data_IF_956103185415
#
_entry.id   IF_956103185415
#
_cell.length_a   1.000
_cell.length_b   1.000
_cell.length_c   1.000
_cell.angle_alpha   90.00
_cell.angle_beta   90.00
_cell.angle_gamma   90.00
#
_symmetry.space_group_name_H-M   'P 1'
#
loop_
_entity.id
_entity.type
_entity.pdbx_description
1 polymer ?
#
# COMPACT_ATOMS: atom_id res chain seq x y z
N UNK A 1 -4.81 -4.19 38.12
CA UNK A 1 -4.10 -4.61 37.14
C UNK A 1 -4.23 -5.41 36.25
N UNK A 2 -5.04 -6.63 36.69
CA UNK A 2 -4.76 -7.73 36.01
C UNK A 2 -6.09 -7.69 34.91
N UNK A 3 -7.51 -6.32 35.20
CA UNK A 3 -8.33 -6.32 34.89
C UNK A 3 -8.47 -5.45 33.35
N UNK A 4 -7.18 -4.66 33.55
CA UNK A 4 -6.70 -3.77 32.94
C UNK A 4 -6.26 -4.26 31.69
N UNK A 5 -5.31 -5.30 31.65
CA UNK A 5 -4.72 -6.13 31.00
C UNK A 5 -5.91 -6.92 29.95
N UNK A 6 -6.26 -7.48 30.77
CA UNK A 6 -7.45 -8.07 29.96
C UNK A 6 -8.51 -7.59 28.93
N UNK A 7 -8.76 -6.20 29.78
CA UNK A 7 -9.87 -5.28 29.22
C UNK A 7 -8.95 -4.92 27.68
N UNK A 8 -8.32 -4.54 27.90
CA UNK A 8 -7.12 -4.13 26.44
C UNK A 8 -6.72 -5.18 25.58
N UNK A 9 -6.39 -6.26 25.87
CA UNK A 9 -6.46 -7.18 25.46
C UNK A 9 -7.44 -7.78 24.41
N UNK A 10 -8.76 -7.58 24.71
CA UNK A 10 -10.31 -7.95 24.26
C UNK A 10 -10.07 -6.53 23.39
N UNK A 11 -10.19 -5.72 23.65
CA UNK A 11 -10.05 -4.44 23.19
C UNK A 11 -9.18 -4.73 21.36
N UNK A 12 -7.98 -5.00 21.69
CA UNK A 12 -7.52 -5.52 20.56
C UNK A 12 -7.65 -6.51 20.12
N UNK A 13 -7.89 -7.58 20.80
CA UNK A 13 -8.56 -9.02 19.95
C UNK A 13 -10.26 -8.58 18.90
N UNK A 14 -10.78 -7.29 19.06
CA UNK A 14 -11.70 -6.69 18.44
C UNK A 14 -11.78 -5.77 17.32
N UNK A 15 -10.04 -5.33 17.50
CA UNK A 15 -9.42 -4.27 16.11
C UNK A 15 -9.72 -5.25 14.91
N UNK A 16 -10.17 -4.79 13.80
CA UNK A 16 -9.98 -5.48 12.19
C UNK A 16 -9.34 -4.32 11.74
N UNK A 17 -8.17 -4.25 11.34
CA UNK A 17 -6.79 -3.62 10.42
C UNK A 17 -7.22 -4.33 9.25
N UNK A 18 -7.19 -3.01 8.39
CA UNK A 18 -7.09 -3.41 6.95
C UNK A 18 -5.78 -3.35 6.40
N UNK A 19 -5.20 -4.49 5.94
CA UNK A 19 -3.83 -4.51 5.31
C UNK A 19 -3.82 -3.80 3.45
N UNK A 20 -3.78 -2.71 3.67
CA UNK A 20 -2.90 -2.36 2.29
C UNK A 20 -4.30 -1.97 1.32
N UNK A 21 -4.42 -1.35 0.05
CA UNK A 21 -5.15 -0.96 -0.68
C UNK A 21 -5.64 -1.77 -1.71
N UNK A 22 -7.32 -2.01 -1.88
CA UNK A 22 -7.44 -3.14 -2.36
C UNK A 22 -7.44 -2.97 -4.27
N UNK A 23 -7.02 -3.29 -4.30
CA UNK A 23 -6.32 -3.83 -5.68
C UNK A 23 -7.85 -4.34 -6.70
N UNK A 24 -7.99 -3.56 -7.47
CA UNK A 24 -8.75 -3.37 -8.12
C UNK A 24 -9.18 -4.73 -9.40
N UNK A 25 -8.10 -5.39 -9.46
CA UNK A 25 -7.83 -6.33 -10.23
C UNK A 25 -7.56 -8.07 -9.75
N UNK A 26 -7.80 -7.60 -8.33
CA UNK A 26 -7.45 -8.85 -7.22
C UNK A 26 -8.73 -9.91 -7.35
N UNK A 27 -8.32 -11.43 -6.65
CA UNK A 27 -9.62 -12.40 -6.47
C UNK A 27 -10.52 -11.28 -5.35
N UNK A 28 -11.81 -11.37 -5.38
CA UNK A 28 -12.67 -10.44 -4.46
C UNK A 28 -13.26 -12.22 -3.53
N UNK A 29 -12.79 -12.22 -2.22
CA UNK A 29 -13.02 -12.50 -1.08
C UNK A 29 -14.49 -11.91 -0.59
N UNK A 30 -15.68 -12.70 -0.67
CA UNK A 30 -16.70 -11.84 0.20
C UNK A 30 -17.94 -12.90 0.60
N UNK A 31 -18.18 -12.13 2.16
CA UNK A 31 -19.57 -13.18 2.36
C UNK A 31 -20.51 -13.10 1.33
N UNK A 32 -21.75 -14.38 1.15
CA UNK A 32 -22.21 -14.44 0.63
C UNK A 32 -23.51 -13.12 0.77
N UNK A 33 -23.78 -12.62 1.39
CA UNK A 33 -24.33 -10.87 1.87
C UNK A 33 -24.08 -10.00 1.14
N UNK A 34 -22.87 -9.66 0.91
CA UNK A 34 -21.96 -8.62 0.19
C UNK A 34 -21.83 -9.30 -0.99
N UNK A 35 -22.33 -9.85 -2.02
CA UNK A 35 -22.40 -10.09 -3.31
C UNK A 35 -23.43 -9.46 -4.44
N UNK A 36 -24.46 -8.58 -3.54
CA UNK A 36 -25.35 -8.28 -4.00
C UNK A 36 -24.91 -6.83 -4.93
N UNK A 37 -25.45 -7.21 -6.20
CA UNK A 37 -24.91 -5.93 -6.92
C UNK A 37 -23.67 -5.73 -7.74
N UNK A 38 -23.19 -7.16 -7.82
CA UNK A 38 -22.36 -7.17 -8.30
C UNK A 38 -21.97 -8.40 -9.32
N UNK A 39 -20.94 -8.39 -10.30
CA UNK A 39 -21.04 -10.01 -11.22
C UNK A 39 -19.90 -10.24 -11.68
N UNK A 40 -19.81 -11.59 -11.44
CA UNK A 40 -18.57 -12.24 -11.63
C UNK A 40 -18.60 -13.06 -13.00
N UNK A 41 -17.80 -13.49 -14.02
CA UNK A 41 -16.98 -14.93 -14.73
C UNK A 41 -17.59 -15.81 -14.08
N UNK A 42 -16.54 -16.19 -12.97
CA UNK A 42 -16.64 -17.31 -12.05
C UNK A 42 -17.25 -17.09 -10.79
N UNK A 43 -17.75 -17.69 -10.08
CA UNK A 43 -18.10 -17.75 -8.55
C UNK A 43 -18.03 -19.11 -7.73
N UNK A 44 -16.90 -19.05 -7.12
CA UNK A 44 -16.67 -20.14 -5.71
C UNK A 44 -17.87 -19.91 -4.80
N UNK A 45 -18.59 -21.00 -3.98
CA UNK A 45 -18.96 -20.87 -2.64
C UNK A 45 -18.20 -22.12 -2.43
N UNK A 46 -17.56 -21.26 -1.15
CA UNK A 46 -16.28 -22.26 -0.36
C UNK A 46 -17.61 -23.12 0.89
N UNK A 47 -16.97 -24.26 1.02
CA UNK A 47 -17.73 -24.33 2.49
C UNK A 47 -19.49 -24.87 2.66
N UNK A 48 -19.35 -25.69 1.92
CA UNK A 48 -20.83 -26.48 1.36
C UNK A 48 -20.84 -27.62 2.48
N UNK A 49 -21.01 -27.35 3.20
CA UNK A 49 -21.10 -28.49 4.65
C UNK A 49 -22.66 -27.96 5.44
N UNK A 50 -23.31 -29.19 6.32
CA UNK A 50 -25.14 -28.67 6.53
C UNK A 50 -24.40 -28.09 7.83
N UNK A 51 -24.88 -27.04 8.19
CA UNK A 51 -24.78 -26.24 8.99
C UNK A 51 -24.02 -24.98 8.80
N UNK A 52 -23.48 -24.82 7.93
CA UNK A 52 -22.04 -23.88 7.72
C UNK A 52 -22.75 -22.92 6.44
N UNK A 53 -23.28 -23.54 5.67
CA UNK A 53 -23.96 -22.75 4.53
C UNK A 53 -25.32 -23.81 3.62
N UNK A 54 -26.29 -23.46 4.14
CA UNK A 54 -26.93 -22.14 5.33
C UNK A 54 -26.63 -22.00 6.50
N UNK A 55 -26.16 -21.19 7.00
CA UNK A 55 -25.97 -20.84 8.57
C UNK A 55 -27.19 -21.19 9.51
N UNK A 56 -26.36 -22.47 10.17
CA UNK A 56 -28.02 -22.35 11.75
C UNK A 56 -27.70 -21.35 12.19
N UNK A 57 -28.78 -20.48 12.23
CA UNK A 57 -29.32 -19.41 13.12
C UNK A 57 -28.49 -19.64 14.64
N UNK A 58 -27.88 -18.87 15.09
CA UNK A 58 -27.76 -18.70 16.42
C UNK A 58 -28.87 -18.90 17.39
N UNK A 59 -28.90 -19.57 18.28
CA UNK A 59 -30.25 -18.85 18.96
C UNK A 59 -29.76 -18.02 20.25
N UNK A 60 -30.32 -16.63 20.13
CA UNK A 60 -29.56 -16.14 21.22
C UNK A 60 -30.32 -16.29 22.57
N UNK A 61 -29.37 -15.98 23.32
CA UNK A 61 -29.39 -16.45 24.90
C UNK A 61 -30.55 -15.80 25.59
N UNK A 62 -30.17 -14.48 24.92
CA UNK A 62 -31.02 -13.45 26.18
C UNK A 62 -32.62 -13.28 25.58
N UNK A 63 -32.83 -13.19 24.26
CA UNK A 63 -33.95 -13.01 23.79
C UNK A 63 -34.37 -14.45 22.66
N UNK A 64 -34.60 -15.64 23.71
CA UNK A 64 -35.28 -16.66 22.77
C UNK A 64 -36.77 -16.39 21.97
N UNK A 65 -36.60 -16.84 20.42
CA UNK A 65 -37.92 -16.65 19.72
C UNK A 65 -39.21 -16.74 20.26
N UNK A 66 -39.90 -17.66 21.52
CA UNK A 66 -41.31 -17.27 22.36
C UNK A 66 -40.95 -16.19 22.56
N UNK A 67 -40.18 -14.98 23.64
CA UNK A 67 -39.93 -14.20 24.35
C UNK A 67 -40.42 -13.03 23.02
N UNK A 68 -39.59 -13.09 22.18
CA UNK A 68 -39.21 -12.21 20.62
C UNK A 68 -41.14 -11.79 20.15
N UNK A 69 -41.66 -12.98 20.25
CA UNK A 69 -43.03 -13.17 19.92
C UNK A 69 -44.01 -12.63 20.74
N UNK A 70 -43.66 -12.88 22.54
CA UNK A 70 -44.12 -12.20 23.27
C UNK A 70 -44.57 -10.53 23.13
N UNK A 71 -43.03 -10.19 23.23
CA UNK A 71 -43.18 -8.92 22.94
C UNK A 71 -43.27 -8.02 21.43
N UNK A 72 -43.38 -8.94 20.63
CA UNK A 72 -44.19 -8.30 19.40
C UNK A 72 -45.75 -8.04 19.68
N UNK A 73 -46.36 -8.77 20.50
CA UNK A 73 -47.48 -8.52 20.58
C UNK A 73 -47.85 -6.82 21.80
N UNK A 74 -46.63 -6.81 22.28
CA UNK A 74 -46.65 -5.10 22.82
C UNK A 74 -45.98 -4.46 22.21
N UNK A 75 -46.21 -4.33 20.63
CA UNK A 75 -45.42 -3.82 20.33
C UNK A 75 -43.97 -3.40 19.84
N UNK A 76 -43.01 -4.04 20.65
CA UNK A 76 -41.51 -4.14 20.38
C UNK A 76 -41.36 -5.06 19.83
N UNK A 77 -40.38 -4.61 18.58
CA UNK A 77 -39.97 -5.83 17.33
C UNK A 77 -38.96 -5.88 17.20
N UNK A 78 -38.11 -6.88 17.58
CA UNK A 78 -36.70 -7.34 17.37
C UNK A 78 -36.49 -7.94 16.29
N UNK A 79 -35.21 -8.38 16.05
CA UNK A 79 -34.63 -9.03 14.73
C UNK A 79 -35.31 -10.50 14.69
N UNK A 80 -35.76 -10.47 13.16
CA UNK A 80 -36.16 -11.99 13.23
C UNK A 80 -35.04 -12.93 13.59
N UNK A 81 -35.46 -14.07 14.28
CA UNK A 81 -34.20 -15.48 14.41
C UNK A 81 -35.56 -16.58 14.00
N UNK A 82 -36.43 -16.62 13.52
CA UNK A 82 -37.49 -17.33 13.36
C UNK A 82 -36.54 -18.54 12.64
N UNK A 83 -37.08 -19.79 12.50
CA UNK A 83 -37.03 -20.70 11.47
C UNK A 83 -37.38 -20.55 9.80
N UNK A 84 -38.20 -19.46 9.48
CA UNK A 84 -37.59 -18.64 8.04
C UNK A 84 -36.68 -17.67 8.12
N UNK A 85 -35.34 -17.81 9.14
CA UNK A 85 -34.47 -17.13 8.50
C UNK A 85 -33.79 -18.10 6.86
N UNK A 86 -33.97 -19.36 7.35
CA UNK A 86 -33.45 -20.13 6.62
C UNK A 86 -34.13 -19.90 4.83
N UNK A 87 -35.22 -19.34 4.67
CA UNK A 87 -36.15 -19.44 3.70
C UNK A 87 -34.99 -17.80 3.18
N UNK A 88 -34.37 -17.22 4.29
CA UNK A 88 -33.40 -15.96 3.63
C UNK A 88 -31.96 -16.35 3.46
N UNK A 89 -31.68 -17.41 3.80
CA UNK A 89 -30.35 -18.01 3.61
C UNK A 89 -30.54 -18.77 2.12
N UNK A 90 -31.19 -19.49 2.02
CA UNK A 90 -31.93 -20.16 0.73
C UNK A 90 -31.66 -18.84 -0.38
N UNK A 91 -32.26 -17.46 -0.25
CA UNK A 91 -32.11 -16.33 -0.94
C UNK A 91 -30.56 -15.94 -1.08
N UNK A 92 -29.81 -16.09 -0.09
CA UNK A 92 -28.36 -15.55 -0.41
C UNK A 92 -27.71 -16.56 -1.18
N UNK A 93 -27.75 -17.78 -0.85
CA UNK A 93 -27.63 -19.05 -2.06
C UNK A 93 -27.49 -18.52 -3.49
N UNK A 94 -28.97 -18.41 -3.33
CA UNK A 94 -29.75 -17.66 -4.95
C UNK A 94 -28.97 -16.52 -5.31
N UNK A 95 -28.64 -15.61 -4.90
CA UNK A 95 -27.98 -14.65 -4.68
C UNK A 95 -26.66 -14.43 -5.07
N UNK A 96 -25.86 -15.46 -4.42
CA UNK A 96 -24.27 -15.74 -4.52
C UNK A 96 -24.07 -16.32 -6.25
N UNK A 97 -25.08 -17.57 -6.50
CA UNK A 97 -25.15 -18.52 -7.76
C UNK A 97 -25.23 -17.26 -8.82
N UNK A 98 -26.46 -16.81 -8.49
CA UNK A 98 -26.62 -15.97 -10.23
C UNK A 98 -25.84 -14.83 -10.04
N UNK A 99 -24.81 -14.82 -9.14
CA UNK A 99 -23.30 -13.93 -9.35
C UNK A 99 -22.92 -14.01 -10.73
N UNK A 100 -22.23 -15.47 -10.88
CA UNK A 100 -21.79 -16.10 -11.46
C UNK A 100 -22.24 -16.01 -13.31
N UNK A 101 -21.64 -15.28 -14.26
CA UNK A 101 -21.85 -14.89 -15.62
C UNK A 101 -21.54 -16.38 -16.56
N UNK A 102 -20.40 -17.18 -15.90
CA UNK A 102 -19.81 -17.48 -17.28
C UNK A 102 -19.63 -19.32 -16.32
N UNK A 103 -19.16 -19.51 -14.60
CA UNK A 103 -19.12 -20.64 -14.03
C UNK A 103 -19.61 -20.40 -12.97
N UNK A 104 -20.21 -21.80 -12.04
CA UNK A 104 -20.60 -21.44 -10.89
C UNK A 104 -19.39 -22.81 -9.87
N UNK A 105 -19.14 -22.81 -9.28
CA UNK A 105 -18.23 -23.98 -8.43
C UNK A 105 -18.97 -23.85 -7.10
N UNK A 106 -19.16 -25.23 -6.69
CA UNK A 106 -19.83 -25.05 -5.38
C UNK A 106 -18.58 -26.36 -4.40
N UNK A 107 -18.03 -26.08 -3.93
CA UNK A 107 -17.13 -26.74 -2.93
C UNK A 107 -17.61 -27.14 -1.40
N UNK A 108 -17.00 -28.29 -1.22
CA UNK A 108 -16.91 -29.09 0.20
C UNK A 108 -16.10 -29.46 0.55
N UNK A 109 -15.41 -29.04 1.49
CA UNK A 109 -14.39 -30.01 2.12
C UNK A 109 -14.92 -31.49 2.37
N UNK A 110 -14.24 -32.55 2.13
CA UNK A 110 -14.04 -33.91 2.50
C UNK A 110 -13.56 -34.41 3.83
N UNK A 111 -12.77 -33.54 4.83
CA UNK A 111 -12.44 -33.79 6.33
C UNK A 111 -12.46 -32.42 6.84
N UNK A 112 -13.20 -32.44 7.97
CA UNK A 112 -13.05 -31.03 8.43
C UNK A 112 -11.97 -30.18 9.21
N UNK A 113 -11.35 -31.53 9.55
CA UNK A 113 -10.31 -31.53 11.04
C UNK A 113 -8.70 -31.69 9.55
N UNK A 114 -8.32 -31.07 8.89
CA UNK A 114 -7.14 -30.98 8.20
C UNK A 114 -6.46 -30.19 8.97
N UNK A 115 -5.04 -30.20 9.44
CA UNK A 115 -4.25 -29.35 9.26
C UNK A 115 -3.57 -28.62 8.41
N UNK A 116 -3.93 -27.41 8.37
CA UNK A 116 -4.19 -26.89 7.39
C UNK A 116 -2.65 -25.85 6.97
N UNK A 117 -1.69 -26.62 6.02
CA UNK A 117 -0.50 -26.23 5.17
C UNK A 117 -1.09 -25.08 4.90
N UNK A 118 -1.02 -23.61 5.01
CA UNK A 118 -1.20 -22.74 3.87
C UNK A 118 -0.13 -22.90 2.72
N UNK A 119 -0.54 -23.81 1.88
CA UNK A 119 0.31 -23.51 0.47
C UNK A 119 -0.51 -22.47 -0.54
N UNK A 120 0.73 -21.36 -1.15
CA UNK A 120 -0.47 -20.57 -1.78
C UNK A 120 0.09 -21.11 -3.47
N UNK A 121 -1.35 -21.88 -3.83
CA UNK A 121 -1.47 -22.47 -5.13
C UNK A 121 -2.19 -21.64 -6.07
N UNK A 122 -1.75 -21.42 -7.13
CA UNK A 122 -2.41 -20.56 -8.19
C UNK A 122 -3.10 -22.02 -9.26
N UNK A 123 -4.31 -22.13 -8.95
CA UNK A 123 -4.80 -23.59 -9.11
C UNK A 123 -5.34 -23.73 -10.40
N UNK A 124 -3.98 -24.25 -11.26
CA UNK A 124 -3.72 -25.04 -12.71
C UNK A 124 -3.11 -25.96 -13.03
N UNK A 125 -1.92 -26.27 -12.17
CA UNK A 125 -0.92 -27.29 -11.94
C UNK A 125 -0.69 -28.38 -10.55
N UNK A 126 -1.63 -29.04 -10.86
CA UNK A 126 -1.45 -30.34 -9.77
C UNK A 126 -0.35 -31.12 -9.34
N UNK A 127 0.87 -31.17 -10.36
CA UNK A 127 1.74 -31.52 -10.41
C UNK A 127 2.68 -31.31 -9.25
N UNK A 128 3.42 -31.91 -8.41
CA UNK A 128 4.56 -31.82 -7.06
C UNK A 128 5.79 -31.91 -7.45
N UNK A 129 5.95 -32.81 -8.69
CA UNK A 129 7.13 -32.94 -9.08
C UNK A 129 7.40 -32.96 -10.74
N UNK A 130 8.38 -32.37 -11.27
CA UNK A 130 8.47 -32.61 -12.44
C UNK A 130 8.19 -34.20 -13.63
N UNK A 131 7.68 -35.03 -13.02
CA UNK A 131 7.49 -36.17 -13.74
C UNK A 131 5.84 -36.25 -13.65
N UNK A 132 5.01 -35.36 -12.76
CA UNK A 132 3.69 -35.49 -12.76
C UNK A 132 3.30 -34.33 -13.60
N UNK A 133 4.03 -34.01 -14.62
CA UNK A 133 3.81 -33.30 -15.89
C UNK A 133 3.10 -33.59 -17.15
N UNK A 134 1.60 -33.60 -17.12
CA UNK A 134 0.92 -34.37 -18.31
C UNK A 134 1.42 -33.72 -19.54
N UNK A 135 1.56 -32.51 -19.94
CA UNK A 135 1.53 -31.89 -20.71
C UNK A 135 3.00 -31.01 -20.66
N UNK A 136 3.45 -30.04 -21.90
CA UNK A 136 4.24 -29.45 -22.18
C UNK A 136 4.24 -28.48 -21.54
N UNK A 137 3.29 -27.83 -21.61
CA UNK A 137 3.15 -26.39 -20.86
C UNK A 137 3.16 -26.44 -18.99
N UNK A 138 2.60 -27.83 -18.34
CA UNK A 138 2.88 -28.04 -16.92
C UNK A 138 4.02 -27.93 -16.93
N UNK A 139 5.16 -28.91 -17.57
CA UNK A 139 6.28 -29.24 -17.27
C UNK A 139 7.02 -27.66 -17.66
N UNK A 140 6.91 -26.84 -18.90
CA UNK A 140 7.42 -25.89 -18.55
C UNK A 140 6.99 -24.59 -17.36
N UNK A 141 6.04 -24.67 -16.64
CA UNK A 141 5.46 -23.86 -15.64
C UNK A 141 6.38 -24.08 -14.08
N UNK A 142 6.18 -25.77 -14.55
CA UNK A 142 7.41 -26.68 -13.28
C UNK A 142 8.63 -26.56 -12.63
N UNK A 143 9.16 -26.14 -14.02
CA UNK A 143 10.65 -25.45 -14.57
C UNK A 143 10.83 -24.41 -13.69
N UNK A 144 9.89 -23.55 -13.93
CA UNK A 144 10.02 -22.11 -13.21
C UNK A 144 10.18 -21.76 -11.71
N UNK A 145 8.65 -22.83 -11.49
CA UNK A 145 8.78 -22.87 -10.20
C UNK A 145 10.09 -24.03 -9.26
N UNK A 146 10.03 -24.68 -9.98
CA UNK A 146 12.01 -25.39 -8.88
C UNK A 146 12.90 -24.36 -8.92
N UNK A 147 12.87 -23.15 -9.98
CA UNK A 147 13.68 -22.37 -9.92
C UNK A 147 13.41 -21.21 -9.03
N UNK A 148 12.61 -21.07 -8.38
CA UNK A 148 11.89 -20.09 -7.14
C UNK A 148 12.76 -20.14 -6.20
N UNK A 149 13.45 -20.07 -5.28
CA UNK A 149 14.18 -20.33 -3.89
C UNK A 149 12.96 -20.22 -3.15
N UNK A 150 12.30 -21.35 -2.24
CA UNK A 150 11.60 -21.37 -1.70
C UNK A 150 11.77 -20.20 0.10
N UNK A 151 11.19 -19.55 0.47
CA UNK A 151 11.80 -18.62 1.11
C UNK A 151 11.78 -18.95 2.31
N UNK A 152 12.96 -20.11 2.74
CA UNK A 152 13.40 -20.56 3.80
C UNK A 152 14.99 -20.36 3.47
N UNK A 153 15.42 -19.67 4.47
CA UNK A 153 17.10 -19.24 4.94
C UNK A 153 17.70 -20.58 4.89
N UNK A 154 17.83 -21.42 4.36
CA UNK A 154 18.74 -22.58 4.52
C UNK A 154 19.33 -23.13 2.99
N UNK A 155 20.65 -23.09 3.09
CA UNK A 155 22.04 -23.30 2.61
C UNK A 155 21.42 -23.47 1.32
N UNK A 156 22.37 -22.18 0.60
CA UNK A 156 22.90 -22.69 -0.96
C UNK A 156 22.03 -23.91 -1.85
N UNK A 157 21.31 -24.34 -2.40
CA UNK A 157 20.73 -24.25 -3.63
C UNK A 157 21.29 -24.11 -4.85
N UNK A 158 22.82 -24.59 -5.16
CA UNK A 158 23.25 -24.68 -6.28
C UNK A 158 22.09 -25.45 -6.91
N UNK A 159 21.98 -25.16 -8.37
CA UNK A 159 21.26 -24.73 -9.45
C UNK A 159 21.36 -26.53 -10.13
N UNK A 160 20.41 -27.29 -9.59
CA UNK A 160 20.98 -28.86 -9.97
C UNK A 160 21.35 -29.03 -11.66
N UNK A 161 22.86 -29.30 -11.80
CA UNK A 161 23.28 -28.89 -12.59
C UNK A 161 22.35 -29.83 -13.86
N UNK A 162 21.16 -30.60 -13.55
CA UNK A 162 19.70 -31.22 -13.98
C UNK A 162 19.12 -29.93 -14.84
N UNK A 163 19.29 -29.10 -13.99
CA UNK A 163 18.01 -27.86 -14.95
C UNK A 163 19.15 -27.03 -15.94
N UNK A 164 20.00 -26.98 -15.83
CA UNK A 164 20.94 -26.14 -17.25
C UNK A 164 21.12 -27.05 -18.07
N UNK A 165 21.19 -28.45 -18.23
CA UNK A 165 21.12 -29.63 -18.96
C UNK A 165 19.99 -29.78 -20.07
N UNK A 166 18.90 -30.02 -19.23
CA UNK A 166 17.40 -29.32 -19.84
C UNK A 166 17.19 -28.48 -20.43
N UNK A 167 17.39 -27.11 -20.10
CA UNK A 167 17.25 -25.89 -20.95
C UNK A 167 17.82 -26.07 -21.90
N UNK A 168 19.32 -26.61 -21.72
CA UNK A 168 20.29 -26.94 -22.86
C UNK A 168 19.42 -27.79 -23.99
N UNK A 169 18.99 -28.86 -23.67
CA UNK A 169 18.37 -29.81 -24.50
C UNK A 169 17.35 -28.91 -25.25
N UNK A 170 16.27 -28.29 -24.40
CA UNK A 170 14.86 -27.83 -24.89
C UNK A 170 15.49 -26.67 -25.53
N UNK A 171 16.42 -25.94 -25.89
CA UNK A 171 17.28 -24.73 -26.71
C UNK A 171 18.08 -25.91 -27.99
N UNK A 172 18.55 -26.64 -27.89
CA UNK A 172 18.66 -27.83 -28.86
C UNK A 172 17.78 -28.00 -29.78
N UNK A 173 16.80 -28.39 -29.03
CA UNK A 173 14.95 -29.01 -29.73
C UNK A 173 14.18 -28.17 -30.28
N UNK A 174 15.00 -26.90 -30.07
CA UNK A 174 13.66 -25.75 -30.43
C UNK A 174 12.51 -25.59 -29.51
N UNK A 175 12.43 -25.94 -28.81
CA UNK A 175 11.21 -26.06 -27.67
C UNK A 175 11.49 -24.56 -27.00
N UNK A 176 12.92 -24.31 -26.47
CA UNK A 176 12.35 -22.76 -26.23
C UNK A 176 13.80 -21.67 -26.99
N UNK A 177 13.80 -20.29 -27.45
CA UNK A 177 14.42 -19.58 -28.35
C UNK A 177 15.58 -19.09 -27.25
N UNK A 178 17.23 -19.09 -27.64
CA UNK A 178 18.04 -18.26 -26.47
C UNK A 178 18.02 -17.55 -26.45
N UNK A 179 16.95 -16.29 -26.59
CA UNK A 179 16.42 -14.90 -26.49
C UNK A 179 15.79 -15.38 -24.71
N UNK A 180 14.53 -16.72 -24.50
CA UNK A 180 14.12 -17.15 -23.82
C UNK A 180 15.42 -17.52 -22.66
N UNK A 181 15.98 -18.25 -23.36
CA UNK A 181 17.20 -18.84 -22.20
C UNK A 181 17.78 -17.98 -21.59
N UNK A 182 18.49 -16.90 -22.16
CA UNK A 182 19.04 -15.82 -21.53
C UNK A 182 18.51 -14.88 -20.75
N UNK A 183 16.80 -14.73 -21.07
CA UNK A 183 15.57 -13.97 -19.57
C UNK A 183 16.01 -14.90 -18.73
N UNK A 184 15.62 -16.52 -18.94
CA UNK A 184 15.58 -17.39 -17.61
C UNK A 184 17.05 -17.50 -16.75
N UNK A 185 18.17 -16.97 -17.47
CA UNK A 185 19.47 -16.77 -16.75
C UNK A 185 19.55 -15.55 -15.87
N UNK A 186 18.75 -14.28 -16.60
CA UNK A 186 18.87 -13.22 -16.21
C UNK A 186 18.41 -13.57 -14.38
N UNK A 187 16.70 -13.67 -14.69
CA UNK A 187 15.68 -13.72 -13.47
C UNK A 187 16.53 -15.02 -12.47
N UNK A 188 17.02 -16.12 -13.02
CA UNK A 188 17.53 -16.71 -11.76
C UNK A 188 18.85 -16.18 -11.49
N UNK A 189 19.83 -14.86 -11.56
CA UNK A 189 20.58 -14.16 -11.33
C UNK A 189 20.33 -13.43 -10.33
N UNK A 190 18.99 -12.61 -10.53
CA UNK A 190 18.16 -11.57 -9.65
C UNK A 190 17.90 -12.40 -8.50
N UNK A 191 17.17 -13.77 -8.48
CA UNK A 191 16.38 -14.01 -7.65
C UNK A 191 17.58 -15.07 -6.51
N UNK A 192 19.17 -14.63 -6.95
CA UNK A 192 20.26 -15.12 -6.42
C UNK A 192 20.24 -14.71 -4.99
N UNK A 193 20.92 -15.09 -4.02
CA UNK A 193 21.43 -14.63 -2.80
C UNK A 193 22.62 -13.54 -2.98
N UNK A 194 22.69 -13.76 -3.74
CA UNK A 194 23.68 -12.11 -4.02
C UNK A 194 23.16 -11.19 -5.14
N UNK A 195 23.44 -10.26 -5.18
CA UNK A 195 23.24 -9.20 -5.91
C UNK A 195 23.99 -9.64 -7.64
N UNK A 196 24.05 -9.26 -8.60
CA UNK A 196 24.40 -9.09 -9.71
C UNK A 196 24.20 -8.24 -10.74
N UNK A 197 24.75 -8.10 -11.92
CA UNK A 197 25.05 -7.09 -12.83
C UNK A 197 23.47 -6.88 -13.47
N UNK A 198 22.51 -7.80 -13.22
CA UNK A 198 21.30 -7.41 -13.71
C UNK A 198 20.58 -6.75 -12.17
N UNK A 199 20.74 -6.77 -11.26
CA UNK A 199 20.51 -5.84 -9.91
C UNK A 199 20.69 -4.81 -9.92
N UNK A 200 21.59 -4.72 -10.63
CA UNK A 200 22.36 -3.07 -10.67
C UNK A 200 23.86 -3.00 -9.84
N UNK A 201 24.54 -3.91 -9.83
CA UNK A 201 26.08 -4.09 -9.57
C UNK A 201 26.87 -3.76 -10.41
N UNK A 202 27.20 -2.31 -10.42
CA UNK A 202 28.33 -2.11 -10.72
C UNK A 202 29.78 -2.80 -11.08
N UNK A 203 29.89 -3.79 -11.86
CA UNK A 203 31.05 -4.26 -11.63
C UNK A 203 32.38 -3.84 -12.85
N UNK A 204 32.22 -2.77 -13.34
CA UNK A 204 33.53 -2.15 -13.51
C UNK A 204 34.45 -1.44 -12.72
N UNK A 205 35.78 -1.66 -12.72
CA UNK A 205 36.76 -1.47 -11.20
C UNK A 205 36.88 0.00 -11.54
N UNK A 206 37.01 0.84 -12.85
CA UNK A 206 37.26 2.08 -12.82
C UNK A 206 35.88 2.82 -12.58
N UNK A 207 34.67 2.53 -12.59
CA UNK A 207 33.44 3.12 -11.79
C UNK A 207 33.69 2.92 -10.82
N UNK A 208 33.76 1.69 -9.70
CA UNK A 208 33.83 1.75 -8.64
C UNK A 208 34.82 2.64 -8.16
N UNK A 209 36.15 2.81 -8.75
CA UNK A 209 36.92 3.71 -8.37
C UNK A 209 36.34 5.17 -7.81
N UNK A 210 35.56 5.50 -9.19
CA UNK A 210 34.99 6.89 -9.44
C UNK A 210 33.73 7.12 -8.14
N UNK A 211 33.22 6.34 -8.10
CA UNK A 211 32.16 5.90 -7.21
C UNK A 211 32.37 6.33 -5.57
N UNK A 212 34.06 5.46 -5.37
CA UNK A 212 34.82 5.95 -4.03
C UNK A 212 35.17 6.74 -4.03
N UNK A 213 35.58 7.60 -5.02
CA UNK A 213 36.24 9.26 -5.10
C UNK A 213 34.99 9.75 -4.70
N UNK A 214 34.14 9.74 -5.06
CA UNK A 214 33.03 11.17 -5.04
C UNK A 214 32.10 10.92 -4.03
N UNK A 215 31.92 9.24 -3.35
CA UNK A 215 31.13 8.90 -2.22
C UNK A 215 31.80 8.14 -1.15
N UNK A 216 32.82 8.60 -0.91
CA UNK A 216 33.67 8.46 0.19
C UNK A 216 33.28 8.39 1.76
N UNK A 217 34.26 8.32 2.76
CA UNK A 217 33.90 8.63 4.06
C UNK A 217 33.60 9.93 4.64
N UNK A 218 34.29 10.81 3.52
CA UNK A 218 34.44 12.23 3.82
C UNK A 218 33.18 13.00 3.04
N UNK A 219 32.31 12.10 2.47
CA UNK A 219 30.61 12.80 2.13
C UNK A 219 29.70 12.91 2.84
N UNK A 220 29.59 14.22 2.56
CA UNK A 220 28.11 14.90 3.48
C UNK A 220 27.22 14.39 2.76
N UNK A 221 26.10 13.37 3.37
CA UNK A 221 24.82 13.40 3.14
C UNK A 221 23.68 13.54 3.48
N UNK A 222 22.70 14.16 2.67
CA UNK A 222 21.48 14.70 3.38
C UNK A 222 20.63 13.85 3.87
N UNK A 223 19.96 13.75 4.78
CA UNK A 223 18.70 13.21 5.33
C UNK A 223 17.92 12.42 3.41
N UNK A 224 17.72 13.90 3.15
CA UNK A 224 16.65 13.23 2.01
C UNK A 224 17.55 12.66 0.84
N UNK A 225 18.64 12.76 0.32
CA UNK A 225 19.53 11.66 -0.19
C UNK A 225 19.89 9.98 0.51
N UNK A 226 19.86 9.80 1.35
CA UNK A 226 19.80 8.49 2.27
C UNK A 226 18.17 7.80 2.35
N UNK A 227 17.29 8.90 2.30
CA UNK A 227 15.45 8.41 1.92
C UNK A 227 15.66 8.23 0.57
N UNK A 228 16.08 8.80 -0.56
CA UNK A 228 16.16 8.61 -1.77
C UNK A 228 16.61 6.98 -2.26
N UNK A 229 17.98 7.18 -1.72
CA UNK A 229 18.98 5.50 -1.84
C UNK A 229 18.26 4.47 -1.00
N UNK A 230 17.44 4.50 0.09
CA UNK A 230 16.75 3.37 0.97
C UNK A 230 15.39 3.30 0.35
N UNK A 231 14.30 4.17 -0.23
CA UNK A 231 13.42 3.65 -1.07
C UNK A 231 13.51 3.29 -2.65
N UNK A 232 14.64 3.71 -2.96
CA UNK A 232 14.80 3.33 -4.59
C UNK A 232 16.32 3.58 -4.88
N UNK A 233 17.51 2.46 -4.80
CA UNK A 233 18.36 2.99 -5.34
C UNK A 233 18.88 3.39 -6.82
N UNK A 234 17.96 3.38 -7.84
CA UNK A 234 18.07 3.25 -8.66
C UNK A 234 17.84 4.87 -9.52
N UNK A 235 17.25 5.00 -8.67
CA UNK A 235 16.73 6.82 -8.43
C UNK A 235 17.86 7.50 -8.47
N UNK A 236 18.28 6.89 -7.13
CA UNK A 236 19.60 7.91 -6.37
C UNK A 236 20.51 7.31 -7.71
N UNK A 237 20.91 6.53 -8.14
CA UNK A 237 21.77 6.63 -9.15
C UNK A 237 21.29 7.32 -10.55
N UNK A 238 20.03 7.41 -10.80
CA UNK A 238 19.58 8.69 -12.30
C UNK A 238 19.70 9.88 -11.63
N UNK A 239 19.53 10.32 -10.15
CA UNK A 239 19.50 11.48 -10.25
C UNK A 239 20.38 12.38 -9.54
N UNK A 240 21.54 11.66 -9.22
CA UNK A 240 22.72 12.24 -8.28
C UNK A 240 23.91 11.26 -8.22
N UNK A 241 23.95 10.40 -9.26
CA UNK A 241 24.96 9.86 -10.45
C UNK A 241 24.97 10.43 -11.41
N UNK A 242 24.26 10.09 -12.19
CA UNK A 242 24.33 10.53 -13.56
C UNK A 242 23.59 11.61 -13.62
N UNK A 243 22.98 12.11 -12.59
CA UNK A 243 22.51 13.68 -12.80
C UNK A 243 21.74 14.35 -13.77
N UNK A 244 20.49 12.58 -14.19
CA UNK A 244 19.14 13.18 -15.18
C UNK A 244 18.29 13.89 -14.00
N UNK A 245 18.16 14.92 -14.92
CA UNK A 245 17.79 16.03 -14.75
C UNK A 245 15.49 15.85 -15.35
N UNK A 246 15.06 15.54 -14.94
CA UNK A 246 13.36 15.68 -15.89
C UNK A 246 13.41 16.81 -16.09
N UNK A 247 12.88 17.00 -17.92
CA UNK A 247 12.74 18.11 -18.46
C UNK A 247 12.04 18.73 -17.89
N UNK A 248 11.85 20.20 -16.94
CA UNK A 248 10.78 20.73 -16.51
C UNK A 248 9.62 21.59 -17.95
N UNK A 249 8.41 20.49 -17.59
CA UNK A 249 7.29 21.53 -18.59
C UNK A 249 6.97 22.77 -17.89
N UNK A 250 7.00 23.60 -18.48
CA UNK A 250 5.99 24.97 -17.82
C UNK A 250 4.78 24.43 -17.31
N UNK A 251 4.91 24.49 -15.92
CA UNK A 251 3.70 24.60 -15.48
C UNK A 251 3.06 26.49 -15.87
N UNK A 252 1.52 25.87 -15.80
CA UNK A 252 0.71 26.90 -15.75
C UNK A 252 0.45 27.36 -14.49
N UNK A 253 0.17 26.76 -13.18
CA UNK A 253 0.06 26.68 -12.14
C UNK A 253 1.41 26.91 -11.52
N UNK A 254 1.53 27.38 -10.18
CA UNK A 254 3.31 27.47 -9.55
C UNK A 254 3.43 26.21 -8.92
N UNK A 255 4.36 25.48 -8.71
CA UNK A 255 4.85 24.18 -8.64
C UNK A 255 4.45 23.76 -6.97
N UNK A 256 4.57 22.87 -6.63
CA UNK A 256 4.60 22.56 -5.09
C UNK A 256 5.73 22.95 -4.44
N UNK A 257 6.90 22.64 -5.19
CA UNK A 257 8.05 23.28 -4.23
C UNK A 257 8.23 24.24 -4.47
N UNK A 258 8.06 25.44 -4.87
CA UNK A 258 8.10 26.45 -5.11
C UNK A 258 6.91 27.42 -4.18
N UNK A 259 5.95 26.86 -4.30
CA UNK A 259 4.45 27.07 -3.54
C UNK A 259 5.67 26.54 -1.64
N UNK A 260 5.93 25.96 -1.23
CA UNK A 260 6.52 25.90 -0.20
C UNK A 260 7.41 26.58 0.26
N UNK A 261 8.53 26.87 -0.74
CA UNK A 261 9.78 27.40 -0.48
C UNK A 261 9.19 29.44 -0.46
N UNK A 262 7.88 29.73 -0.99
CA UNK A 262 7.57 31.16 -0.65
C UNK A 262 6.61 31.05 0.67
N UNK A 263 5.92 29.66 1.19
CA UNK A 263 5.67 29.75 2.19
C UNK A 263 6.87 29.72 3.60
N UNK A 264 8.00 29.09 3.50
CA UNK A 264 8.74 29.55 4.48
C UNK A 264 9.63 30.44 4.23
N UNK A 265 9.60 31.58 3.21
CA UNK A 265 10.38 32.70 3.11
C UNK A 265 9.59 33.71 3.87
N UNK A 266 8.46 33.40 4.22
CA UNK A 266 7.05 34.38 4.53
C UNK A 266 7.03 34.42 5.73
N UNK A 267 6.93 32.78 6.27
CA UNK A 267 6.89 32.17 8.00
C UNK A 267 8.16 32.80 8.34
N UNK A 268 9.67 32.56 7.40
CA UNK A 268 10.77 32.97 8.25
C UNK A 268 10.43 34.51 8.29
N UNK A 269 10.11 35.33 7.42
CA UNK A 269 10.75 36.81 7.56
C UNK A 269 9.60 37.29 8.92
N UNK A 270 8.38 36.64 8.63
CA UNK A 270 7.33 37.21 9.67
C UNK A 270 7.93 36.52 11.21
N UNK A 271 8.38 35.50 11.85
CA UNK A 271 8.65 34.98 12.66
C UNK A 271 9.92 35.49 13.28
N UNK A 272 11.08 35.98 12.14
CA UNK A 272 12.46 36.53 12.56
C UNK A 272 11.67 38.11 13.14
N UNK A 273 10.49 38.55 12.67
CA UNK A 273 10.32 39.85 13.56
C UNK A 273 9.61 40.11 15.02
N UNK A 274 9.15 38.59 15.30
CA UNK A 274 8.11 38.52 16.85
C UNK A 274 9.58 36.61 17.61
N UNK A 275 10.89 37.45 17.27
CA UNK A 275 11.72 36.34 17.54
C UNK A 275 11.65 36.74 19.01
N UNK A 276 11.24 35.53 19.91
CA UNK A 276 11.27 36.01 21.44
C UNK A 276 9.92 36.54 22.12
N UNK A 277 8.90 37.40 21.14
CA UNK A 277 7.51 37.54 21.34
C UNK A 277 6.97 36.23 22.30
N UNK A 278 5.91 36.78 23.00
CA UNK A 278 4.51 35.79 22.92
C UNK A 278 3.33 36.41 22.28
N UNK A 279 3.14 35.69 20.94
CA UNK A 279 1.82 35.88 20.26
C UNK A 279 0.56 36.33 20.74
N UNK A 280 0.21 35.21 21.42
CA UNK A 280 -0.57 35.41 22.38
C UNK A 280 -1.31 36.59 22.86
N UNK A 281 -0.35 37.28 23.23
CA UNK A 281 -0.20 38.63 24.13
C UNK A 281 -0.68 39.42 23.60
N UNK A 282 -0.44 39.55 21.79
CA UNK A 282 -1.01 40.73 20.56
C UNK A 282 -2.11 40.49 20.04
N UNK A 283 -2.46 41.32 19.67
CA UNK A 283 -3.85 41.66 19.07
C UNK A 283 -4.02 40.50 17.77
N UNK A 284 -4.82 39.19 17.30
CA UNK A 284 -4.72 38.35 16.55
C UNK A 284 -4.84 39.16 15.44
N UNK A 285 -5.78 40.17 15.08
CA UNK A 285 -5.68 41.16 13.76
C UNK A 285 -4.30 41.63 13.01
N UNK A 286 -4.25 42.47 14.32
CA UNK A 286 -2.37 42.79 13.87
C UNK A 286 -1.81 42.06 13.40
N UNK A 287 -1.74 40.66 14.00
CA UNK A 287 -0.75 39.26 13.67
C UNK A 287 -1.10 38.98 12.09
N UNK A 288 -2.56 39.17 12.17
CA UNK A 288 -2.78 38.37 10.23
C UNK A 288 -2.56 39.89 9.59
N UNK A 289 -2.84 40.71 9.89
CA UNK A 289 -2.31 41.89 9.02
C UNK A 289 -0.88 42.03 8.77
N UNK A 290 -0.04 42.05 9.27
CA UNK A 290 1.27 41.75 9.29
C UNK A 290 1.64 41.03 8.34
N UNK A 291 1.27 39.02 8.61
CA UNK A 291 1.83 38.36 8.44
C UNK A 291 1.30 38.60 6.86
N UNK A 292 -0.37 39.23 6.30
CA UNK A 292 -0.41 39.24 5.11
C UNK A 292 0.12 40.24 4.51
N UNK A 293 0.79 41.58 4.85
CA UNK A 293 1.87 42.57 4.30
C UNK A 293 3.63 41.66 4.15
N UNK A 294 3.37 41.06 4.89
CA UNK A 294 4.87 40.25 4.45
C UNK A 294 4.37 38.86 3.29
N UNK A 295 3.42 37.97 3.25
CA UNK A 295 3.24 37.60 2.30
C UNK A 295 3.32 38.43 0.76
N UNK A 296 2.27 39.59 0.84
CA UNK A 296 2.28 40.11 -0.15
C UNK A 296 3.38 40.78 -0.63
N UNK A 297 4.41 41.40 -0.08
CA UNK A 297 5.99 41.48 -0.04
C UNK A 297 6.69 40.63 -0.82
N UNK A 298 6.35 39.12 -0.36
CA UNK A 298 7.31 37.77 -1.21
C UNK A 298 6.68 37.49 -2.35
N UNK A 299 5.22 37.64 -2.37
CA UNK A 299 4.48 37.29 -3.69
C UNK A 299 5.03 38.08 -4.38
N UNK A 300 4.92 39.58 -4.23
CA UNK A 300 5.64 40.54 -4.98
C UNK A 300 7.36 40.24 -5.98
N UNK A 301 8.11 40.31 -4.98
CA UNK A 301 9.43 39.61 -5.21
C UNK A 301 9.65 38.20 -6.40
N UNK A 302 8.61 37.58 -5.83
CA UNK A 302 8.93 36.68 -6.68
C UNK A 302 8.23 36.57 -8.11
N UNK A 303 7.09 37.09 -8.62
CA UNK A 303 6.34 37.73 -9.49
C UNK A 303 7.41 38.67 -10.42
N UNK A 304 7.98 39.58 -9.69
CA UNK A 304 9.04 40.46 -10.23
C UNK A 304 10.38 39.54 -10.91
N UNK A 305 10.82 38.72 -10.80
CA UNK A 305 12.32 37.46 -10.78
C UNK A 305 11.08 36.02 -12.02
N UNK A 306 9.93 35.59 -11.61
CA UNK A 306 9.76 35.01 -12.60
C UNK A 306 7.96 35.25 -12.76
N UNK A 307 7.71 36.10 -13.65
CA UNK A 307 6.22 36.15 -13.91
C UNK A 307 5.33 35.28 -14.29
N UNK A 308 4.09 35.26 -13.82
CA UNK A 308 3.26 34.12 -13.89
C UNK A 308 2.83 33.81 -15.42
N UNK A 309 2.33 32.59 -15.74
CA UNK A 309 2.38 32.76 -17.27
C UNK A 309 0.52 32.77 -16.79
N UNK A 310 -0.05 32.60 -16.41
CA UNK A 310 -1.46 33.36 -16.15
C UNK A 310 -1.75 34.05 -14.67
N UNK A 311 -2.12 35.51 -15.03
CA UNK A 311 -2.21 36.17 -13.84
C UNK A 311 -3.43 35.96 -12.90
N UNK A 312 -3.76 35.33 -13.33
CA UNK A 312 -5.35 35.44 -12.39
C UNK A 312 -5.34 34.01 -11.67
N UNK A 313 -4.66 32.76 -12.43
CA UNK A 313 -4.29 31.80 -11.73
C UNK A 313 -3.70 32.16 -10.36
N UNK A 314 -2.15 32.95 -10.46
CA UNK A 314 -1.34 33.41 -9.52
C UNK A 314 -1.89 34.18 -8.52
N UNK A 315 -2.94 34.91 -8.80
CA UNK A 315 -3.44 35.87 -7.60
C UNK A 315 -4.79 34.83 -7.06
N UNK A 316 -5.07 33.70 -7.65
CA UNK A 316 -5.75 32.51 -6.79
C UNK A 316 -4.99 31.91 -6.07
N UNK A 317 -3.72 31.15 -6.56
CA UNK A 317 -2.69 30.66 -5.58
C UNK A 317 -2.12 31.55 -4.54
N UNK A 318 -1.96 32.92 -4.75
CA UNK A 318 -1.57 33.82 -3.24
C UNK A 318 -2.58 33.76 -2.59
N UNK A 319 -3.57 33.90 -2.61
CA UNK A 319 -4.77 33.88 -1.85
C UNK A 319 -5.28 32.62 -1.26
N UNK A 320 -4.95 31.69 -1.47
CA UNK A 320 -4.69 30.25 -1.02
C UNK A 320 -4.10 29.72 -0.07
N UNK A 321 -2.60 30.52 -0.12
CA UNK A 321 -1.51 30.51 0.73
C UNK A 321 -1.90 31.43 1.44
N UNK A 322 -2.55 32.32 1.51
CA UNK A 322 -2.98 33.78 2.30
C UNK A 322 -3.46 32.57 3.63
N UNK A 323 -4.17 31.98 3.00
CA UNK A 323 -5.58 31.00 3.52
C UNK A 323 -4.67 29.61 4.69
N UNK A 324 -3.71 29.28 4.16
CA UNK A 324 -3.26 28.33 4.48
C UNK A 324 -1.79 28.83 5.62
N UNK A 325 -1.47 29.97 5.60
CA UNK A 325 -0.51 31.29 6.32
C UNK A 325 -1.44 31.26 7.73
N UNK A 326 -2.84 31.62 7.53
CA UNK A 326 -3.42 31.99 8.71
C UNK A 326 -4.03 31.20 9.72
N UNK A 327 -3.94 29.52 9.19
CA UNK A 327 -3.96 28.59 10.16
C UNK A 327 -2.49 27.96 10.68
N UNK A 328 -1.75 28.56 9.86
CA UNK A 328 -0.85 27.98 10.23
C UNK A 328 -0.64 29.06 11.73
N UNK A 329 -0.45 30.78 11.69
CA UNK A 329 -0.36 31.57 12.45
C UNK A 329 -1.77 30.59 14.16
N UNK A 330 -2.47 30.39 13.50
CA UNK A 330 -3.52 30.34 14.67
C UNK A 330 -3.57 29.08 15.33
N UNK A 331 -2.59 28.14 14.82
CA UNK A 331 -2.16 26.51 15.17
C UNK A 331 -0.78 26.94 16.28
N UNK A 332 0.23 27.59 15.91
CA UNK A 332 1.23 28.34 16.35
C UNK A 332 0.76 29.02 17.79
N UNK A 333 -0.08 30.23 17.61
CA UNK A 333 -0.74 30.79 19.12
C UNK A 333 -1.22 29.44 19.66
N UNK A 334 -2.01 28.67 19.49
CA UNK A 334 -2.46 27.59 20.39
C UNK A 334 -1.42 26.87 20.87
N UNK A 335 -0.30 26.65 19.92
CA UNK A 335 0.50 26.03 20.91
C UNK A 335 1.39 27.16 21.83
N UNK A 336 0.98 27.84 21.99
CA UNK A 336 2.04 29.01 22.56
C UNK A 336 1.50 29.17 23.67
N UNK A 337 -0.31 29.21 23.68
CA UNK A 337 -1.22 29.11 24.40
C UNK A 337 -1.05 28.09 25.88
N UNK A 338 -0.48 26.93 24.87
CA UNK A 338 -0.77 25.45 25.81
C UNK A 338 0.17 25.48 26.48
N UNK A 339 1.42 26.03 25.93
CA UNK A 339 3.28 25.49 26.58
C UNK A 339 3.64 26.96 27.49
N UNK A 340 2.55 28.00 27.97
CA UNK A 340 2.42 29.51 28.69
C UNK A 340 3.96 30.30 28.53
N UNK A 341 4.53 30.30 27.03
CA UNK A 341 5.72 30.88 26.30
C UNK A 341 7.05 30.42 26.81
N UNK A 342 7.17 29.10 27.40
CA UNK A 342 8.27 28.66 27.38
C UNK A 342 8.99 27.72 26.14
N UNK A 343 9.65 28.31 25.33
CA UNK A 343 10.11 27.85 24.36
C UNK A 343 10.80 26.24 24.20
N UNK A 344 10.04 25.85 23.70
CA UNK A 344 10.80 24.55 23.59
C UNK A 344 12.00 24.40 22.70
N UNK A 345 13.33 24.74 24.23
CA UNK A 345 14.46 24.02 23.49
C UNK A 345 14.65 23.15 23.27
N UNK A 346 13.90 22.76 21.42
CA UNK A 346 14.91 21.95 21.08
C UNK A 346 16.43 22.42 20.62
#
# INVERSE_FOLDING_TARGET
MPVFINEVERCLKSQTLSVGAPNRNGLRVLEATNVRGIAFRAVFVAGMIEGGFPLRTSRDWLYPHEERVRLQKHGIFLEDISTDTLLKEEHYFYQAACRATERLYLTRPLALTATIEVKQIRGDIDAQNLFDASSRAELGALLVRQAEPSDHREEHAKVPQQIDQVLSMAESEGHISASARKRIGIEHARHGNRFSAYDGEITNDDLRQMLADHFGPDHVYSASRLSTYGNCAFRFFGNRVLRIEPRSEAALDLQAIDAGKLLHDILRRFLEKHRGDYLPARDRKVLRDELTKTADAVFKEHEDKVPPLNERIWKIDCEIRKLILDQVLLYEIRLQEKTEGRPDNF
#
